data_IF_455084436483
#
_entry.id   IF_455084436483
#
_cell.length_a   1.000
_cell.length_b   1.000
_cell.length_c   1.000
_cell.angle_alpha   90.00
_cell.angle_beta   90.00
_cell.angle_gamma   90.00
#
_symmetry.space_group_name_H-M   'P 1'
#
loop_
_entity.id
_entity.type
_entity.pdbx_description
1 polymer ?
#
# COMPACT_ATOMS: atom_id res chain seq x y z
N UNK A 1 -6.23 -14.16 -8.99
CA UNK A 1 -7.11 -13.42 -9.27
C UNK A 1 -7.41 -11.77 -9.01
N UNK A 2 -7.38 -10.75 -9.72
CA UNK A 2 -7.30 -9.16 -9.19
C UNK A 2 -8.42 -8.77 -9.37
N UNK A 3 -8.46 -8.05 -7.96
CA UNK A 3 -10.70 -7.14 -7.65
C UNK A 3 -9.40 -5.87 -7.43
N UNK A 4 -10.39 -5.09 -8.16
CA UNK A 4 -9.99 -3.36 -7.70
C UNK A 4 -11.32 -2.99 -6.92
N UNK A 5 -11.11 -2.35 -5.69
CA UNK A 5 -12.40 -1.80 -5.39
C UNK A 5 -11.76 -0.18 -5.21
N UNK A 6 -12.49 0.62 -5.86
CA UNK A 6 -12.99 2.37 -6.15
C UNK A 6 -13.64 2.35 -4.56
N UNK A 7 -13.14 3.55 -4.24
CA UNK A 7 -13.97 4.42 -2.79
C UNK A 7 -14.07 3.34 -1.90
N UNK A 8 -12.54 2.53 -1.66
CA UNK A 8 -12.72 1.47 -0.13
C UNK A 8 -13.25 2.50 0.99
N UNK A 9 -12.82 3.51 0.91
CA UNK A 9 -12.91 4.48 2.67
C UNK A 9 -13.58 5.52 2.12
N UNK A 10 -14.09 6.16 2.79
CA UNK A 10 -14.81 7.42 2.75
C UNK A 10 -13.72 8.95 2.44
N UNK A 11 -14.14 9.68 1.17
CA UNK A 11 -12.60 10.33 0.98
C UNK A 11 -12.23 11.34 2.45
N UNK A 12 -12.89 11.70 3.08
CA UNK A 12 -12.12 12.27 4.35
C UNK A 12 -11.07 11.65 4.75
N UNK A 13 -11.24 10.19 5.25
CA UNK A 13 -10.57 9.80 5.69
C UNK A 13 -8.90 9.12 4.63
N UNK A 14 -9.68 8.91 3.51
CA UNK A 14 -8.68 9.00 2.69
C UNK A 14 -7.75 10.30 2.47
N UNK A 15 -8.07 11.17 2.35
CA UNK A 15 -7.11 12.96 2.48
C UNK A 15 -6.37 12.84 4.28
N UNK A 16 -6.62 12.41 5.33
CA UNK A 16 -6.47 12.42 6.57
C UNK A 16 -5.19 11.16 6.14
N UNK A 17 -5.31 10.26 5.75
CA UNK A 17 -4.34 8.79 5.55
C UNK A 17 -3.10 9.60 4.84
N UNK A 18 -3.76 10.14 3.39
CA UNK A 18 -2.76 10.65 2.71
C UNK A 18 -1.86 11.97 3.24
N UNK A 19 -2.43 13.25 3.90
CA UNK A 19 -1.42 13.59 4.98
C UNK A 19 -0.78 13.05 5.90
N UNK A 20 -1.46 12.29 6.78
CA UNK A 20 -0.99 11.57 7.28
C UNK A 20 0.55 10.66 6.97
N UNK A 21 1.20 10.02 5.75
CA UNK A 21 1.40 9.36 5.56
C UNK A 21 2.70 9.81 4.97
N UNK A 22 2.03 11.35 4.18
CA UNK A 22 3.59 12.93 3.64
C UNK A 22 4.28 12.91 4.68
N UNK A 23 3.71 12.76 5.79
CA UNK A 23 4.42 13.44 6.98
C UNK A 23 5.10 12.64 8.21
N UNK A 24 5.08 11.23 6.99
CA UNK A 24 5.88 10.55 8.00
C UNK A 24 7.85 10.52 8.30
N UNK A 25 8.11 9.75 9.09
CA UNK A 25 9.62 9.68 8.78
C UNK A 25 10.32 8.33 8.21
N UNK A 26 10.27 8.49 6.68
CA UNK A 26 10.40 7.56 5.68
C UNK A 26 12.31 7.34 5.57
N UNK A 27 12.46 6.13 5.72
CA UNK A 27 13.53 5.18 5.55
C UNK A 27 13.60 4.69 4.35
N UNK A 28 15.05 5.39 3.77
CA UNK A 28 15.60 5.35 2.28
C UNK A 28 16.40 3.60 2.51
N UNK A 29 16.62 3.03 1.17
CA UNK A 29 17.55 1.83 0.81
C UNK A 29 17.02 0.84 1.39
N UNK A 30 15.45 0.50 1.08
CA UNK A 30 15.02 -0.80 1.15
C UNK A 30 14.56 -1.09 -0.58
N UNK A 31 15.01 -2.13 -0.35
CA UNK A 31 14.86 -3.11 -1.42
C UNK A 31 13.77 -4.35 -1.64
N UNK A 32 13.01 -4.58 -2.37
CA UNK A 32 11.88 -5.81 -2.82
C UNK A 32 12.29 -7.03 -2.44
N UNK A 33 13.74 -7.21 -2.85
CA UNK A 33 14.52 -8.20 -3.13
C UNK A 33 16.21 -8.08 -2.83
N UNK A 34 16.76 -8.72 -2.17
CA UNK A 34 18.29 -8.81 -1.51
C UNK A 34 18.74 -8.37 -2.54
N UNK A 35 19.81 -6.99 -2.78
CA UNK A 35 20.69 -7.00 -4.27
C UNK A 35 20.03 -6.52 -5.43
N UNK A 36 18.88 -5.93 -4.90
CA UNK A 36 18.40 -5.06 -6.64
C UNK A 36 18.76 -3.68 -6.24
N UNK A 37 19.37 -3.26 -7.47
CA UNK A 37 19.54 -1.49 -7.17
C UNK A 37 18.50 -0.85 -7.17
N UNK A 38 17.06 -1.23 -7.23
CA UNK A 38 16.48 -0.01 -7.27
C UNK A 38 15.47 -0.28 -6.19
N UNK A 39 16.26 0.82 -5.02
CA UNK A 39 15.79 1.34 -3.85
C UNK A 39 14.63 2.14 -3.65
N UNK A 40 13.42 1.65 -2.65
CA UNK A 40 12.50 2.77 -2.13
C UNK A 40 12.27 2.87 -0.64
N UNK A 41 11.66 4.33 -0.25
CA UNK A 41 11.48 4.10 0.91
C UNK A 41 9.93 3.73 1.77
N UNK A 42 10.42 3.15 2.74
CA UNK A 42 9.58 2.45 3.54
C UNK A 42 9.34 2.34 5.01
N UNK A 43 8.13 1.90 5.10
CA UNK A 43 8.13 2.14 6.77
C UNK A 43 6.86 1.00 7.16
N UNK A 44 7.83 0.17 7.86
CA UNK A 44 6.86 -0.87 8.44
C UNK A 44 5.65 -0.36 9.76
N UNK A 45 4.40 -0.68 9.28
CA UNK A 45 3.47 -0.12 9.97
C UNK A 45 3.35 -1.45 11.15
N UNK A 46 3.14 -2.62 10.90
CA UNK A 46 3.32 -3.50 12.29
C UNK A 46 2.99 -5.13 11.45
N UNK A 47 2.84 -6.29 12.18
CA UNK A 47 2.24 -7.06 11.63
C UNK A 47 1.57 -7.62 12.26
N UNK A 48 0.01 -6.89 13.38
CA UNK A 48 -1.13 -7.20 13.58
C UNK A 48 -1.40 -5.96 14.01
N UNK A 49 -3.00 -5.84 14.19
CA UNK A 49 -3.60 -4.81 15.01
C UNK A 49 -3.37 -4.37 16.13
N UNK A 50 -2.81 -4.96 16.89
CA UNK A 50 -1.92 -4.07 18.12
C UNK A 50 -0.07 -3.12 17.95
N UNK A 51 0.64 -3.81 17.51
CA UNK A 51 1.47 -3.35 16.45
C UNK A 51 1.55 -1.98 15.84
N UNK A 52 0.56 -2.81 14.79
CA UNK A 52 -0.04 -1.22 14.33
C UNK A 52 -0.31 -0.15 14.85
N UNK A 53 -1.17 0.00 16.07
CA UNK A 53 -1.87 0.86 16.69
C UNK A 53 -0.73 1.13 17.58
N UNK A 54 -0.11 0.81 18.43
CA UNK A 54 0.99 1.23 19.21
C UNK A 54 2.38 1.75 18.25
N UNK A 55 2.21 1.60 17.21
CA UNK A 55 2.90 2.51 16.11
C UNK A 55 2.47 3.63 15.27
N UNK A 56 1.14 3.82 16.07
CA UNK A 56 0.76 4.93 15.48
C UNK A 56 -0.33 4.82 13.45
N UNK A 57 -0.43 3.58 13.44
CA UNK A 57 -0.93 2.99 12.28
C UNK A 57 -1.98 2.60 12.16
N UNK A 58 -3.23 2.86 12.97
CA UNK A 58 -4.64 2.20 13.29
C UNK A 58 -5.34 1.81 12.18
N UNK A 59 -5.28 3.22 11.27
CA UNK A 59 -5.82 3.37 10.04
C UNK A 59 -5.67 2.01 9.44
N UNK A 60 -4.43 1.39 9.31
CA UNK A 60 -4.32 0.43 8.59
C UNK A 60 -5.50 -0.83 9.04
N UNK A 61 -5.46 -1.09 10.13
CA UNK A 61 -7.04 -2.10 10.29
C UNK A 61 -8.15 -1.70 9.59
N UNK A 62 -8.54 -0.08 10.13
CA UNK A 62 -9.84 0.54 9.27
C UNK A 62 -9.71 -0.31 7.96
N UNK A 63 -8.73 0.47 7.08
CA UNK A 63 -8.87 -0.25 5.39
C UNK A 63 -9.11 -1.72 5.37
N UNK A 64 -8.28 -2.45 6.51
CA UNK A 64 -8.24 -3.91 6.38
C UNK A 64 -9.41 -4.42 6.39
N UNK A 65 -10.35 -3.84 7.52
CA UNK A 65 -11.87 -4.52 7.73
C UNK A 65 -13.04 -3.59 6.48
N UNK A 66 -12.05 -2.59 5.95
CA UNK A 66 -13.65 -1.96 4.84
C UNK A 66 -13.01 -3.01 3.48
N UNK A 67 -11.81 -3.57 3.12
CA UNK A 67 -11.84 -4.63 2.44
C UNK A 67 -12.39 -5.72 2.69
N UNK A 68 -11.94 -6.61 3.85
CA UNK A 68 -12.89 -7.93 4.24
C UNK A 68 -13.88 -7.71 3.91
N UNK A 69 -14.72 -6.98 4.11
CA UNK A 69 -15.86 -6.49 4.27
C UNK A 69 -16.33 -6.28 2.79
N UNK A 70 -15.99 -6.27 2.05
CA UNK A 70 -15.89 -5.81 0.73
C UNK A 70 -15.72 -7.30 -0.48
N UNK A 71 -14.80 -8.50 0.25
CA UNK A 71 -14.69 -9.35 -0.49
C UNK A 71 -14.67 -10.56 0.06
N UNK A 72 -15.83 -10.81 1.23
CA UNK A 72 -16.40 -11.57 1.63
C UNK A 72 -15.59 -12.78 2.01
N UNK A 73 -14.27 -12.62 3.38
CA UNK A 73 -13.73 -13.00 3.22
C UNK A 73 -13.13 -13.13 4.66
N UNK A 74 -12.97 -14.45 5.38
CA UNK A 74 -12.17 -13.99 6.65
C UNK A 74 -10.60 -14.44 6.68
N UNK A 75 -10.24 -13.13 6.52
CA UNK A 75 -8.37 -12.61 6.17
C UNK A 75 -8.21 -12.00 7.53
N UNK A 76 -6.39 -12.98 7.44
CA UNK A 76 -5.75 -11.80 8.52
C UNK A 76 -4.71 -10.81 7.83
N UNK A 77 -4.28 -10.41 8.16
CA UNK A 77 -2.66 -9.46 7.57
C UNK A 77 -1.79 -10.31 8.24
N UNK A 78 -0.54 -10.49 7.92
CA UNK A 78 0.59 -10.90 8.35
C UNK A 78 1.68 -9.37 8.46
N UNK A 79 2.00 -8.84 7.64
CA UNK A 79 2.43 -7.64 7.63
C UNK A 79 1.76 -6.41 7.15
N UNK A 80 1.60 -5.25 7.60
CA UNK A 80 1.31 -4.09 6.44
C UNK A 80 2.59 -3.00 6.49
N UNK A 81 2.59 -2.76 6.09
CA UNK A 81 4.03 -1.38 5.37
C UNK A 81 3.15 -0.34 4.45
N UNK A 82 4.07 0.81 4.56
CA UNK A 82 3.60 2.08 3.46
C UNK A 82 5.27 1.77 2.75
N UNK A 83 5.05 1.83 1.21
CA UNK A 83 6.26 1.92 0.38
C UNK A 83 6.06 2.99 -0.67
N UNK A 84 7.17 4.19 -0.77
CA UNK A 84 6.89 4.84 -1.61
C UNK A 84 8.43 4.74 -2.46
N UNK A 85 7.93 5.30 -3.70
CA UNK A 85 8.84 5.39 -5.13
C UNK A 85 9.35 6.82 -5.92
N UNK A 86 10.50 6.51 -5.84
CA UNK A 86 10.81 8.29 -6.29
C UNK A 86 10.44 8.00 -8.01
N UNK A 87 9.77 9.48 -8.55
CA UNK A 87 9.83 9.54 -10.03
C UNK A 87 10.54 8.50 -10.91
N UNK A 88 10.47 7.75 -11.76
CA UNK A 88 11.15 7.30 -12.84
C UNK A 88 12.49 6.41 -12.01
N UNK A 89 11.68 5.72 -10.91
CA UNK A 89 12.60 4.64 -10.48
C UNK A 89 11.16 3.31 -10.60
N UNK A 90 11.58 1.95 -11.23
CA UNK A 90 10.92 1.03 -10.78
C UNK A 90 11.61 -0.04 -10.62
N UNK A 91 10.57 -0.79 -9.66
CA UNK A 91 10.57 -1.66 -8.73
C UNK A 91 11.21 -3.45 -9.14
N UNK A 92 11.43 -3.88 -8.98
CA UNK A 92 11.95 -5.19 -9.35
C UNK A 92 10.35 -6.22 -9.28
N UNK A 93 10.29 -6.96 -10.67
CA UNK A 93 9.07 -8.04 -10.32
C UNK A 93 9.28 -8.90 -9.21
N UNK A 94 8.47 -9.47 -8.43
CA UNK A 94 8.68 -10.13 -7.21
C UNK A 94 7.65 -10.80 -7.01
N UNK A 95 7.45 -11.56 -5.80
CA UNK A 95 6.53 -12.28 -5.44
C UNK A 95 6.16 -11.82 -4.11
N UNK A 96 5.36 -11.71 -3.63
CA UNK A 96 4.87 -11.60 -2.05
C UNK A 96 4.23 -12.73 -1.13
N UNK A 97 5.19 -12.96 -0.26
CA UNK A 97 4.55 -13.97 0.79
C UNK A 97 3.17 -13.91 1.09
N UNK A 98 2.66 -15.10 1.27
CA UNK A 98 0.88 -15.43 1.80
C UNK A 98 0.13 -15.55 0.61
N UNK A 99 -1.10 -15.42 0.81
CA UNK A 99 -1.84 -15.88 -0.19
C UNK A 99 -2.50 -15.27 -1.18
N UNK A 100 -2.90 -13.60 -0.51
CA UNK A 100 -3.48 -12.27 -0.95
C UNK A 100 -2.11 -11.06 -0.64
N UNK A 101 -2.53 -10.04 -1.14
CA UNK A 101 -1.64 -8.83 -0.93
C UNK A 101 -3.08 -7.76 -1.61
N UNK A 102 -2.93 -7.19 -0.43
CA UNK A 102 -3.88 -5.80 -1.08
C UNK A 102 -2.84 -4.62 -0.45
N UNK A 103 -3.30 -3.78 -2.09
CA UNK A 103 -2.58 -2.46 -2.00
C UNK A 103 -3.83 -1.29 -2.24
N UNK A 104 -2.98 -0.29 -1.06
CA UNK A 104 -3.96 0.90 -1.19
C UNK A 104 -3.46 2.51 -1.11
N UNK A 105 -3.95 2.81 -2.50
CA UNK A 105 -3.65 4.32 -2.91
C UNK A 105 -4.53 5.35 -2.19
N UNK A 106 -3.76 6.19 -0.82
CA UNK A 106 -4.78 7.00 -0.05
C UNK A 106 -4.80 8.43 -0.99
N UNK A 107 -4.39 8.82 -2.43
CA UNK A 107 -4.30 9.90 -2.61
C UNK A 107 -5.29 9.97 -3.86
N UNK A 108 -6.02 11.15 -3.75
CA UNK A 108 -7.35 10.87 -4.68
C UNK A 108 -7.38 12.07 -5.71
N UNK A 109 -6.02 13.03 -5.55
CA UNK A 109 -6.05 13.85 -6.76
C UNK A 109 -5.10 13.33 -7.38
N UNK A 110 -4.18 12.06 -8.05
CA UNK A 110 -3.27 11.57 -8.16
C UNK A 110 -3.90 11.61 -9.88
N UNK A 111 -2.88 12.04 -10.47
CA UNK A 111 -2.78 12.22 -11.88
C UNK A 111 -2.29 11.22 -12.77
N UNK A 112 -3.03 10.44 -13.62
CA UNK A 112 -2.71 9.34 -14.49
C UNK A 112 -0.99 9.98 -15.39
N UNK A 113 -0.52 11.16 -15.66
CA UNK A 113 0.26 11.57 -16.09
C UNK A 113 1.64 11.61 -15.06
N UNK A 114 1.40 10.84 -13.58
CA UNK A 114 2.42 10.50 -12.92
C UNK A 114 2.57 9.09 -12.67
N UNK A 115 1.87 8.29 -13.36
CA UNK A 115 1.86 6.81 -13.81
C UNK A 115 2.12 6.48 -11.69
N UNK A 116 2.39 5.18 -11.59
CA UNK A 116 2.30 4.77 -9.98
C UNK A 116 1.76 3.52 -10.11
N UNK A 117 1.00 3.24 -11.52
CA UNK A 117 0.24 2.01 -11.27
C UNK A 117 1.43 0.32 -10.89
N UNK A 118 0.52 -0.41 -10.54
CA UNK A 118 1.08 -1.97 -10.28
C UNK A 118 0.74 -2.78 -11.25
N UNK A 119 2.15 -3.19 -11.40
CA UNK A 119 1.99 -4.31 -12.45
C UNK A 119 1.78 -5.51 -11.69
N UNK A 120 0.49 -6.78 -12.24
CA UNK A 120 0.30 -7.32 -11.63
C UNK A 120 0.05 -8.59 -12.74
N UNK A 121 0.75 -9.24 -12.83
CA UNK A 121 0.47 -10.93 -13.63
C UNK A 121 0.66 -10.16 -15.36
N UNK A 122 1.22 -9.28 -15.54
CA UNK A 122 1.60 -8.67 -16.76
C UNK A 122 0.31 -7.45 -17.44
N UNK A 123 -0.85 -7.47 -16.44
CA UNK A 123 -1.55 -6.25 -16.09
C UNK A 123 -1.07 -5.31 -15.34
N UNK A 124 -1.27 -3.92 -16.19
CA UNK A 124 -0.88 -3.02 -14.83
C UNK A 124 -2.29 -2.49 -14.63
N UNK A 125 -2.20 -2.28 -13.26
CA UNK A 125 -3.43 -1.82 -12.63
C UNK A 125 -3.22 -0.39 -12.09
N UNK A 126 -3.96 0.89 -13.06
CA UNK A 126 -3.57 2.38 -12.77
C UNK A 126 -4.18 2.79 -11.73
N UNK A 127 -2.84 3.52 -10.87
CA UNK A 127 -3.44 4.68 -9.91
C UNK A 127 -4.72 5.53 -10.44
N UNK A 128 -5.31 5.84 -9.74
CA UNK A 128 -6.49 7.10 -10.30
C UNK A 128 -6.86 7.54 -8.90
N UNK A 129 -6.97 8.66 -8.71
CA UNK A 129 -7.45 9.25 -7.74
C UNK A 129 -9.13 9.29 -7.41
#
# INVERSE_FOLDING_TARGET
MIKVIDSLVEDHLAILIDDYVRNLSWKYDYESKRGQPNKHWHILCGHDDLECKENNFEWVSWIFQSAKNKIDKELTYERAYCNAHTHGIEPHLHTDDGEFTMIFYPRLDWESKWNGGTLIDGKLIEYVG
#
